data_IF_620830895217
#
_entry.id   IF_620830895217
#
_cell.length_a   1.000
_cell.length_b   1.000
_cell.length_c   1.000
_cell.angle_alpha   90.00
_cell.angle_beta   90.00
_cell.angle_gamma   90.00
#
_symmetry.space_group_name_H-M   'P 1'
#
loop_
_entity.id
_entity.type
_entity.pdbx_description
1 polymer ?
#
# COMPACT_ATOMS: atom_id res chain seq x y z
N UNK A 1 13.91 6.79 6.13
CA UNK A 1 13.76 7.38 7.79
C UNK A 1 13.22 6.61 8.94
N UNK A 2 13.72 6.23 9.98
CA UNK A 2 12.73 5.65 11.13
C UNK A 2 12.21 6.40 11.94
N UNK A 3 10.90 6.44 12.33
CA UNK A 3 10.33 7.03 13.46
C UNK A 3 10.15 5.93 14.74
N UNK A 4 10.02 6.62 15.95
CA UNK A 4 9.62 5.61 16.52
C UNK A 4 8.53 6.37 17.50
N UNK A 5 7.35 6.09 18.31
CA UNK A 5 6.25 6.54 18.54
C UNK A 5 5.38 5.88 19.05
N UNK A 6 4.45 6.46 20.36
CA UNK A 6 3.66 5.28 20.99
C UNK A 6 2.44 5.52 20.12
N UNK A 7 1.93 4.48 19.76
CA UNK A 7 0.90 4.50 18.90
C UNK A 7 -0.86 4.92 20.01
N UNK A 8 -0.68 5.22 20.62
CA UNK A 8 -1.86 5.60 21.40
C UNK A 8 -2.30 6.76 20.70
N UNK A 9 -2.00 7.70 20.21
CA UNK A 9 -2.32 8.70 20.03
C UNK A 9 -3.14 8.80 18.88
N UNK A 10 -3.50 7.88 17.80
CA UNK A 10 -3.89 7.89 16.87
C UNK A 10 -2.69 8.65 15.63
N UNK A 11 -3.62 9.68 14.50
CA UNK A 11 -2.61 10.76 13.99
C UNK A 11 -1.81 11.51 14.19
N UNK A 12 -2.24 11.79 15.38
CA UNK A 12 -1.34 12.77 16.49
C UNK A 12 0.52 12.25 16.52
N UNK A 13 0.52 11.01 16.59
CA UNK A 13 1.48 10.19 16.55
C UNK A 13 2.57 10.46 15.43
N UNK A 14 1.77 11.26 14.25
CA UNK A 14 2.66 11.75 13.00
C UNK A 14 3.07 13.16 13.35
N UNK A 15 2.82 13.68 14.13
CA UNK A 15 3.48 15.17 14.66
C UNK A 15 5.01 14.64 14.80
N UNK A 16 5.68 16.35 14.77
CA UNK A 16 7.28 15.71 15.54
C UNK A 16 7.40 15.73 17.09
N UNK A 17 6.57 16.40 17.39
CA UNK A 17 6.18 16.32 19.56
C UNK A 17 6.34 14.89 19.85
N UNK A 18 5.67 13.74 19.13
CA UNK A 18 5.06 12.43 19.94
C UNK A 18 6.68 11.62 19.24
N UNK A 19 7.70 12.22 18.55
CA UNK A 19 8.51 11.32 18.00
C UNK A 19 9.70 11.41 19.10
N UNK A 20 9.60 9.89 19.86
CA UNK A 20 11.01 9.90 21.05
C UNK A 20 12.52 9.65 19.98
N UNK A 21 12.23 9.05 18.97
CA UNK A 21 13.51 8.85 18.28
C UNK A 21 13.32 8.96 16.59
N UNK A 22 13.84 9.61 15.55
CA UNK A 22 13.97 9.96 14.62
C UNK A 22 15.82 9.72 13.85
N UNK A 23 15.60 8.31 13.37
CA UNK A 23 16.60 8.26 12.23
C UNK A 23 16.35 9.11 10.97
N UNK A 24 17.62 9.35 10.75
CA UNK A 24 17.47 10.28 9.21
C UNK A 24 18.90 9.43 8.28
N UNK A 25 18.79 9.23 7.57
CA UNK A 25 20.40 8.47 6.90
C UNK A 25 19.56 7.24 5.81
N UNK A 26 20.71 6.68 5.14
CA UNK A 26 20.62 6.04 4.44
C UNK A 26 19.57 4.83 4.09
N UNK A 27 18.39 4.24 3.25
CA UNK A 27 17.52 3.44 3.51
C UNK A 27 18.36 2.00 2.69
N UNK A 28 19.49 1.75 3.57
CA UNK A 28 20.31 0.49 2.85
C UNK A 28 19.94 -0.57 3.93
N UNK A 29 20.64 -1.86 4.03
CA UNK A 29 20.31 -2.61 4.66
C UNK A 29 21.36 -2.87 5.97
N UNK A 30 22.86 -2.25 5.01
CA UNK A 30 24.10 -2.39 5.87
C UNK A 30 24.28 -1.40 7.10
N UNK A 31 23.44 -0.04 6.41
CA UNK A 31 23.07 1.01 7.68
C UNK A 31 22.42 0.80 8.29
N UNK A 32 20.65 0.60 7.85
CA UNK A 32 19.68 -0.07 9.30
C UNK A 32 20.31 -0.87 10.14
N UNK A 33 20.87 -1.83 9.41
CA UNK A 33 21.67 -2.79 10.88
C UNK A 33 22.39 -2.23 11.96
N UNK A 34 23.44 -1.39 11.50
CA UNK A 34 24.23 -0.51 12.65
C UNK A 34 23.15 0.08 13.73
N UNK A 35 21.76 1.01 13.26
CA UNK A 35 20.83 1.65 13.81
C UNK A 35 19.86 0.68 14.29
N UNK A 36 19.86 -0.67 13.68
CA UNK A 36 19.09 -1.66 14.41
C UNK A 36 20.23 -2.33 16.07
N UNK A 37 21.39 -2.74 15.73
CA UNK A 37 22.16 -2.64 17.20
C UNK A 37 22.31 -1.99 17.94
N UNK A 38 21.89 -0.52 17.74
CA UNK A 38 22.24 0.71 18.83
C UNK A 38 21.20 0.29 19.56
N UNK A 39 19.67 -0.05 19.14
CA UNK A 39 18.60 0.09 20.16
C UNK A 39 17.95 -1.38 20.37
N UNK A 40 19.04 -2.31 20.16
CA UNK A 40 18.39 -4.14 20.52
C UNK A 40 18.51 -4.09 22.23
N UNK A 41 19.51 -3.55 22.78
CA UNK A 41 19.71 -3.71 24.42
C UNK A 41 18.14 -2.97 24.19
N UNK A 42 17.59 -2.04 23.87
CA UNK A 42 16.47 -1.30 24.70
C UNK A 42 15.42 -1.64 24.43
N UNK A 43 15.06 -2.07 23.01
CA UNK A 43 13.56 -3.13 22.42
C UNK A 43 13.56 -4.12 23.20
N UNK A 44 14.81 -4.92 23.10
CA UNK A 44 15.05 -6.14 24.53
C UNK A 44 14.00 -6.19 26.22
N UNK A 45 14.87 -5.28 26.52
CA UNK A 45 14.42 -4.81 27.80
C UNK A 45 13.02 -4.22 27.87
N UNK A 46 12.55 -3.54 27.40
CA UNK A 46 11.35 -3.09 26.90
C UNK A 46 10.51 -4.08 26.81
N UNK A 47 10.53 -4.99 25.75
CA UNK A 47 9.75 -6.07 25.35
C UNK A 47 9.72 -7.29 26.35
N UNK A 48 10.61 -7.26 27.00
CA UNK A 48 10.94 -8.45 28.39
C UNK A 48 10.11 -8.13 29.90
N UNK A 49 10.59 -6.77 30.25
CA UNK A 49 10.46 -5.69 31.46
C UNK A 49 9.09 -4.58 31.66
N UNK A 50 9.16 -4.37 30.45
CA UNK A 50 7.67 -3.23 30.26
C UNK A 50 8.44 -1.88 30.71
N UNK A 51 7.26 -0.93 30.92
CA UNK A 51 7.62 0.52 32.29
C UNK A 51 6.75 0.12 33.35
N UNK A 52 7.22 0.79 34.47
CA UNK A 52 6.55 1.38 35.74
C UNK A 52 6.44 2.55 35.34
N UNK A 53 5.22 2.87 35.70
CA UNK A 53 5.30 4.25 36.30
C UNK A 53 5.61 4.80 37.54
N UNK A 54 5.16 6.04 38.02
CA UNK A 54 5.17 6.43 39.42
C UNK A 54 4.26 5.95 40.40
N UNK A 55 3.12 5.35 40.53
CA UNK A 55 2.46 4.93 40.73
C UNK A 55 2.48 3.07 40.58
N UNK A 56 3.89 2.39 40.32
CA UNK A 56 4.20 1.12 40.02
C UNK A 56 3.09 0.41 39.41
N UNK A 57 2.72 0.98 38.90
CA UNK A 57 1.19 0.05 37.34
C UNK A 57 2.37 -0.54 36.85
N UNK A 58 2.73 -1.26 36.46
CA UNK A 58 3.30 -2.60 35.17
C UNK A 58 2.76 -2.05 33.94
N UNK A 59 3.31 -1.35 32.85
CA UNK A 59 2.84 -1.55 31.64
C UNK A 59 3.80 -2.24 30.30
N UNK A 60 2.75 -3.25 29.99
CA UNK A 60 3.99 -3.92 28.82
C UNK A 60 3.90 -3.46 27.71
N UNK A 61 4.78 -3.44 27.30
CA UNK A 61 5.34 -2.89 25.75
C UNK A 61 5.37 -4.07 24.09
N UNK A 62 4.50 -3.95 23.52
CA UNK A 62 4.20 -4.24 22.27
C UNK A 62 4.76 -3.54 21.32
N UNK A 63 5.58 -4.11 20.53
CA UNK A 63 6.71 -3.56 19.33
C UNK A 63 5.55 -3.43 17.68
N UNK A 64 5.28 -3.09 17.34
CA UNK A 64 4.71 -2.91 15.48
C UNK A 64 5.73 -1.94 14.77
N UNK A 65 6.36 -2.82 13.98
CA UNK A 65 6.68 -1.72 12.33
C UNK A 65 5.96 -1.60 11.42
N UNK A 66 5.43 -0.46 10.87
CA UNK A 66 5.08 0.00 9.38
C UNK A 66 5.90 1.04 8.54
N UNK A 67 5.46 0.84 7.11
CA UNK A 67 6.66 1.74 6.30
C UNK A 67 6.21 1.01 4.81
N UNK A 68 6.43 1.36 4.29
CA UNK A 68 6.63 1.28 2.26
C UNK A 68 7.06 -0.22 2.35
N UNK A 69 6.29 -0.81 1.31
CA UNK A 69 6.87 -2.31 0.83
C UNK A 69 8.63 -2.91 0.27
N UNK A 70 9.15 -1.40 0.11
CA UNK A 70 10.74 -1.90 -0.11
C UNK A 70 11.25 -1.65 1.24
N UNK A 71 10.95 -0.72 2.01
CA UNK A 71 11.59 -0.41 3.29
C UNK A 71 11.16 -1.75 4.13
N UNK A 72 9.55 -2.29 4.16
CA UNK A 72 9.61 -3.83 4.68
C UNK A 72 10.72 -5.01 4.23
N UNK A 73 11.07 -4.92 2.92
CA UNK A 73 12.41 -5.89 2.70
C UNK A 73 13.65 -5.63 3.36
N UNK A 74 14.00 -4.37 3.36
CA UNK A 74 15.07 -3.75 3.62
C UNK A 74 15.49 -4.62 5.41
N UNK A 75 13.88 -4.02 6.09
CA UNK A 75 14.00 -4.13 7.63
C UNK A 75 13.69 -6.24 8.04
N UNK A 76 13.39 -6.52 7.02
CA UNK A 76 13.03 -8.28 6.85
C UNK A 76 14.09 -8.91 6.99
N UNK A 77 15.45 -8.58 6.33
CA UNK A 77 16.03 -8.96 5.69
C UNK A 77 15.85 -9.92 4.51
N UNK A 78 14.90 -8.96 3.29
CA UNK A 78 14.50 -10.33 2.43
C UNK A 78 15.25 -9.57 0.86
N UNK A 79 15.27 -10.02 0.22
CA UNK A 79 16.07 -9.67 -0.92
C UNK A 79 15.29 -8.56 -1.78
N UNK A 80 14.65 -8.69 -2.77
CA UNK A 80 14.02 -7.90 -3.43
C UNK A 80 12.50 -8.20 -3.64
N UNK A 81 11.76 -7.12 -3.74
CA UNK A 81 10.34 -7.25 -4.49
C UNK A 81 10.00 -8.00 -5.68
N UNK A 82 10.94 -8.01 -7.10
CA UNK A 82 10.85 -8.79 -7.97
C UNK A 82 11.19 -9.73 -8.11
N UNK A 83 11.49 -11.10 -7.12
CA UNK A 83 12.31 -12.28 -6.82
C UNK A 83 10.60 -13.44 -7.24
N UNK A 84 10.83 -14.44 -7.21
CA UNK A 84 10.31 -15.21 -7.13
C UNK A 84 9.33 -15.83 -5.67
N UNK A 85 10.17 -15.57 -4.50
CA UNK A 85 8.82 -15.73 -3.56
C UNK A 85 9.33 -14.00 -3.47
N UNK A 86 7.53 -13.39 -3.46
CA UNK A 86 7.94 -11.96 -3.31
C UNK A 86 6.97 -11.46 -1.95
N UNK A 87 5.96 -12.18 -1.13
CA UNK A 87 5.23 -12.16 -0.09
C UNK A 87 5.97 -11.92 1.16
N UNK A 88 5.78 -11.01 1.87
CA UNK A 88 6.05 -10.54 3.12
C UNK A 88 6.16 -11.79 4.02
N UNK A 89 4.89 -12.70 4.39
CA UNK A 89 4.26 -13.17 5.15
C UNK A 89 4.14 -14.44 4.86
N UNK A 90 4.27 -15.17 3.34
CA UNK A 90 4.68 -16.96 3.27
C UNK A 90 5.85 -16.75 2.09
N UNK A 91 5.65 -18.05 1.50
CA UNK A 91 6.61 -18.75 0.14
C UNK A 91 5.59 -18.73 -1.12
N UNK A 92 4.76 -17.79 -1.30
CA UNK A 92 3.72 -17.34 -2.44
C UNK A 92 4.27 -17.21 -3.82
N UNK A 93 4.71 -18.30 -4.59
CA UNK A 93 5.27 -17.98 -5.79
C UNK A 93 4.45 -16.85 -6.82
N UNK A 94 5.68 -16.67 -7.09
CA UNK A 94 5.03 -15.11 -7.88
C UNK A 94 4.35 -15.08 -9.65
N UNK A 95 4.56 -16.62 -10.15
CA UNK A 95 3.71 -17.27 -10.90
C UNK A 95 2.42 -17.92 -10.72
N UNK A 96 2.11 -17.65 -9.12
CA UNK A 96 0.88 -18.10 -8.72
C UNK A 96 -0.34 -17.25 -7.42
N UNK A 97 0.88 -16.09 -7.58
CA UNK A 97 0.13 -14.97 -6.77
C UNK A 97 -1.59 -14.42 -7.40
N UNK A 98 -1.47 -14.82 -8.46
CA UNK A 98 -2.98 -14.39 -9.08
C UNK A 98 -4.19 -15.62 -8.14
N UNK A 99 -4.03 -16.68 -8.34
CA UNK A 99 -4.28 -18.15 -8.26
C UNK A 99 -5.16 -17.75 -6.73
N UNK A 100 -6.20 -17.29 -6.69
CA UNK A 100 -7.04 -17.81 -5.38
C UNK A 100 -7.54 -18.19 -4.84
N UNK A 101 -7.98 -19.79 -5.51
CA UNK A 101 -7.75 -21.11 -5.29
C UNK A 101 -6.61 -21.49 -3.90
N UNK A 102 -5.17 -21.63 -4.03
CA UNK A 102 -4.36 -21.85 -3.09
C UNK A 102 -4.51 -21.23 -1.75
N UNK A 103 -4.22 -21.78 -0.68
CA UNK A 103 -3.89 -21.17 0.38
C UNK A 103 -2.17 -21.33 1.13
N UNK A 104 -1.75 -20.09 0.70
CA UNK A 104 -0.34 -20.26 1.91
C UNK A 104 -0.18 -19.74 2.84
N UNK A 105 0.57 -20.48 3.92
CA UNK A 105 0.42 -20.66 5.15
C UNK A 105 1.25 -19.24 5.56
N UNK A 106 0.85 -18.82 6.54
CA UNK A 106 1.26 -17.12 7.26
C UNK A 106 2.34 -17.84 7.91
N UNK A 107 3.43 -17.86 8.03
CA UNK A 107 4.18 -18.42 8.99
C UNK A 107 5.90 -18.45 8.47
N UNK A 108 5.87 -17.01 8.21
CA UNK A 108 7.54 -16.42 7.41
C UNK A 108 7.69 -16.80 6.15
N UNK A 109 8.41 -16.11 5.53
CA UNK A 109 8.61 -15.98 4.12
C UNK A 109 10.10 -16.35 3.97
N UNK A 110 10.30 -17.95 4.15
CA UNK A 110 11.65 -18.31 4.78
C UNK A 110 12.54 -18.36 2.96
N UNK A 111 12.09 -18.49 1.93
CA UNK A 111 12.58 -18.62 0.54
C UNK A 111 12.89 -17.49 0.39
N UNK A 112 12.19 -16.42 1.19
CA UNK A 112 13.18 -14.73 0.25
C UNK A 112 14.14 -14.08 1.22
N UNK A 113 14.07 -14.77 2.32
CA UNK A 113 14.83 -14.51 3.26
C UNK A 113 16.52 -14.63 3.01
N UNK A 114 17.25 -13.56 3.03
CA UNK A 114 19.08 -13.61 2.94
C UNK A 114 19.71 -13.41 4.37
N UNK A 115 19.30 -12.16 4.68
CA UNK A 115 19.93 -11.74 5.94
C UNK A 115 18.84 -11.98 7.30
N UNK A 116 18.84 -11.64 8.37
CA UNK A 116 18.44 -11.66 9.58
C UNK A 116 17.42 -10.45 9.39
N UNK A 117 16.44 -10.55 9.98
CA UNK A 117 15.82 -9.42 10.76
C UNK A 117 16.36 -8.43 11.29
N UNK A 118 16.01 -7.07 11.45
CA UNK A 118 16.71 -5.66 12.11
C UNK A 118 16.15 -5.89 13.09
N UNK A 119 15.06 -5.78 13.26
CA UNK A 119 14.24 -5.95 15.52
C UNK A 119 13.66 -6.93 15.44
N UNK A 120 14.12 -7.70 15.51
CA UNK A 120 14.01 -9.62 16.17
C UNK A 120 12.65 -9.00 17.51
N UNK A 121 12.91 -8.51 18.18
CA UNK A 121 11.74 -7.64 19.20
C UNK A 121 10.84 -8.11 18.22
N UNK A 122 10.32 -7.58 17.35
CA UNK A 122 9.18 -7.54 16.59
C UNK A 122 8.64 -8.61 15.96
N UNK A 123 7.24 -8.79 16.33
CA UNK A 123 6.81 -10.43 16.10
C UNK A 123 6.55 -10.14 14.58
N UNK A 124 6.68 -11.02 13.85
CA UNK A 124 6.71 -11.32 12.01
C UNK A 124 4.79 -10.32 11.79
N UNK A 125 4.08 -10.97 12.43
CA UNK A 125 2.17 -10.41 12.46
C UNK A 125 2.67 -8.49 12.55
N UNK A 126 3.60 -8.30 13.33
CA UNK A 126 3.64 -7.11 13.47
C UNK A 126 4.08 -5.93 12.26
N UNK A 127 4.67 -6.69 11.52
CA UNK A 127 5.44 -5.65 10.82
C UNK A 127 3.86 -5.65 9.23
N UNK A 128 3.63 -4.23 9.40
CA UNK A 128 2.24 -3.93 9.02
C UNK A 128 2.73 -3.05 7.69
N UNK A 129 2.53 -3.55 6.16
CA UNK A 129 2.96 -2.64 5.12
C UNK A 129 2.01 -1.01 5.64
N UNK A 130 2.51 -0.18 4.60
CA UNK A 130 2.13 0.92 4.48
C UNK A 130 0.72 0.88 3.61
N UNK A 131 -0.64 1.33 4.25
CA UNK A 131 -2.07 1.14 3.86
C UNK A 131 -2.19 2.45 2.65
N UNK A 132 -1.35 3.34 2.86
CA UNK A 132 -1.65 4.55 1.65
C UNK A 132 -0.55 4.34 0.73
N UNK A 133 0.73 3.66 1.03
CA UNK A 133 1.28 3.60 -0.42
C UNK A 133 0.36 1.90 -0.88
N UNK A 134 -0.29 1.70 -0.59
CA UNK A 134 -0.95 0.38 -1.31
C UNK A 134 -2.27 0.29 -2.30
N UNK A 135 -2.82 1.75 -1.93
CA UNK A 135 -3.40 2.58 -2.26
C UNK A 135 -3.23 3.28 -3.45
N UNK A 136 -1.46 4.16 -2.93
CA UNK A 136 -1.52 4.51 -4.48
C UNK A 136 -0.69 3.78 -5.23
N UNK A 137 -0.86 2.64 -5.07
CA UNK A 137 -0.13 1.83 -6.36
C UNK A 137 -0.95 0.63 -6.68
N UNK A 138 -2.25 0.64 -6.62
CA UNK A 138 -3.24 -0.19 -6.96
C UNK A 138 -4.44 1.00 -8.10
N UNK A 139 -4.25 2.18 -7.40
CA UNK A 139 -5.09 3.29 -8.05
C UNK A 139 -4.27 4.04 -9.26
N UNK A 140 -2.52 3.44 -9.44
CA UNK A 140 -1.62 3.79 -10.58
C UNK A 140 -2.42 3.09 -11.22
N UNK A 141 -2.41 1.56 -11.56
CA UNK A 141 -2.38 0.33 -12.48
C UNK A 141 -3.98 0.52 -12.52
N UNK A 142 -5.08 1.04 -11.73
CA UNK A 142 -6.24 1.32 -12.48
C UNK A 142 -6.76 2.80 -13.16
N UNK A 143 -6.23 3.23 -12.55
CA UNK A 143 -5.73 5.17 -13.85
C UNK A 143 -5.02 4.28 -14.88
N UNK A 144 -3.73 3.89 -15.20
CA UNK A 144 -2.99 3.62 -16.31
C UNK A 144 -3.74 2.39 -17.52
N UNK A 145 -4.71 1.57 -16.56
CA UNK A 145 -5.38 0.95 -17.42
C UNK A 145 -6.26 1.72 -18.45
N UNK A 146 -7.28 2.53 -17.80
CA UNK A 146 -8.25 3.11 -18.04
C UNK A 146 -7.73 4.28 -18.78
N UNK A 147 -6.65 5.13 -18.78
CA UNK A 147 -5.74 5.94 -19.59
C UNK A 147 -5.71 5.49 -20.93
N UNK A 148 -4.92 4.04 -20.67
CA UNK A 148 -3.83 3.46 -22.02
C UNK A 148 -5.55 3.40 -22.98
N UNK A 149 -6.33 2.70 -22.21
CA UNK A 149 -7.62 2.63 -23.11
C UNK A 149 -8.01 3.87 -24.16
N UNK A 150 -8.12 5.02 -23.34
CA UNK A 150 -8.36 6.24 -23.88
C UNK A 150 -7.49 6.61 -24.74
N UNK A 151 -5.91 6.96 -24.52
CA UNK A 151 -5.05 7.20 -25.51
C UNK A 151 -5.11 6.29 -27.14
N UNK A 152 -5.59 5.24 -27.17
CA UNK A 152 -6.05 5.14 -28.32
C UNK A 152 -6.73 5.37 -29.49
N UNK A 153 -7.74 6.23 -28.75
CA UNK A 153 -9.08 6.69 -29.57
C UNK A 153 -8.91 7.96 -30.14
N UNK A 154 -9.49 8.05 -31.70
CA UNK A 154 -8.94 9.23 -32.65
C UNK A 154 -9.32 10.78 -31.44
N UNK A 155 -10.37 10.33 -30.99
CA UNK A 155 -11.25 11.93 -30.36
C UNK A 155 -9.90 11.86 -29.00
N UNK A 156 -9.33 11.60 -28.59
CA UNK A 156 -8.48 11.51 -26.72
C UNK A 156 -8.21 12.96 -26.96
N UNK A 157 -7.20 13.55 -28.04
CA UNK A 157 -6.48 14.88 -27.58
C UNK A 157 -7.79 16.12 -28.50
N UNK A 158 -8.97 15.76 -29.36
CA UNK A 158 -9.75 16.39 -29.58
C UNK A 158 -10.99 16.94 -28.40
N UNK A 159 -11.53 16.14 -27.72
CA UNK A 159 -12.46 15.89 -26.67
C UNK A 159 -12.26 15.47 -25.68
N UNK A 160 -11.78 13.75 -25.37
CA UNK A 160 -12.00 13.39 -24.28
C UNK A 160 -11.00 13.95 -23.22
N UNK A 161 -9.64 14.32 -23.64
CA UNK A 161 -8.90 15.09 -22.95
C UNK A 161 -9.55 16.37 -21.99
N UNK A 162 -9.94 17.18 -22.79
CA UNK A 162 -10.81 18.27 -21.87
C UNK A 162 -11.79 17.91 -21.04
N UNK A 163 -12.71 17.25 -21.39
CA UNK A 163 -13.83 16.26 -20.60
C UNK A 163 -13.07 15.76 -19.49
N UNK A 164 -12.10 14.97 -19.42
CA UNK A 164 -11.41 14.13 -18.40
C UNK A 164 -10.88 15.34 -17.36
N UNK A 165 -10.47 16.51 -18.03
CA UNK A 165 -9.27 17.24 -17.17
C UNK A 165 -10.66 18.34 -16.47
N UNK A 166 -11.96 18.89 -16.74
CA UNK A 166 -12.75 19.12 -16.46
C UNK A 166 -13.83 18.44 -15.53
N UNK A 167 -13.80 16.95 -15.49
CA UNK A 167 -14.39 16.16 -14.63
C UNK A 167 -13.69 16.34 -13.22
N UNK A 168 -11.86 15.65 -13.58
CA UNK A 168 -11.45 16.22 -12.31
C UNK A 168 -11.70 17.32 -11.45
N UNK A 169 -11.39 18.10 -12.06
CA UNK A 169 -11.53 19.64 -11.62
C UNK A 169 -13.25 20.19 -10.66
N UNK A 170 -14.29 19.44 -11.16
CA UNK A 170 -15.67 19.29 -10.76
C UNK A 170 -15.32 18.79 -9.47
N UNK A 171 -14.68 17.41 -9.34
CA UNK A 171 -14.24 16.44 -8.14
C UNK A 171 -13.45 17.58 -7.39
N UNK A 172 -13.11 18.41 -7.67
CA UNK A 172 -11.69 19.33 -6.57
C UNK A 172 -10.80 18.67 -6.71
N UNK A 173 -9.97 18.12 -7.91
CA UNK A 173 -8.93 17.20 -8.34
C UNK A 173 -8.08 18.07 -9.24
N UNK A 174 -6.74 18.39 -8.95
CA UNK A 174 -5.68 19.40 -10.29
C UNK A 174 -5.29 18.07 -11.46
N UNK A 175 -5.65 17.99 -12.30
CA UNK A 175 -5.70 17.28 -12.81
C UNK A 175 -5.06 17.74 -14.77
N UNK A 176 -4.03 17.30 -14.93
CA UNK A 176 -3.92 17.83 -16.88
C UNK A 176 -3.37 16.22 -17.35
N UNK A 177 -3.49 16.40 -18.35
CA UNK A 177 -2.79 15.26 -19.84
C UNK A 177 -1.66 16.12 -19.90
N UNK A 178 -0.45 15.65 -20.34
CA UNK A 178 0.75 16.55 -20.76
C UNK A 178 1.83 15.21 -22.02
N UNK A 179 2.34 15.88 -23.23
CA UNK A 179 2.88 14.97 -23.97
C UNK A 179 4.13 15.29 -23.18
N UNK A 180 5.02 14.01 -22.59
CA UNK A 180 6.01 14.14 -21.33
C UNK A 180 7.47 13.83 -22.58
N UNK A 181 8.30 15.02 -22.54
CA UNK A 181 9.63 15.01 -22.81
C UNK A 181 10.52 13.36 -22.69
N UNK A 182 10.18 12.85 -21.56
CA UNK A 182 11.16 12.02 -21.23
C UNK A 182 10.62 10.68 -21.63
N UNK A 183 9.61 10.51 -21.87
CA UNK A 183 8.96 9.03 -22.23
C UNK A 183 8.64 9.13 -23.96
N UNK A 184 9.74 9.95 -24.64
CA UNK A 184 9.37 10.24 -26.38
C UNK A 184 8.29 10.78 -26.56
N UNK A 185 7.67 12.04 -26.13
CA UNK A 185 6.45 12.18 -26.41
C UNK A 185 5.00 11.58 -26.44
N UNK A 186 5.52 10.58 -25.68
CA UNK A 186 4.11 10.03 -25.02
C UNK A 186 2.87 10.74 -24.43
N UNK A 187 2.47 10.56 -24.58
CA UNK A 187 1.06 11.02 -23.16
C UNK A 187 1.58 10.26 -21.95
N UNK A 188 1.07 11.43 -21.00
CA UNK A 188 1.46 11.46 -19.74
C UNK A 188 0.26 12.46 -18.61
N UNK A 189 0.36 11.93 -17.12
CA UNK A 189 -0.19 13.05 -16.56
C UNK A 189 -0.21 13.16 -15.56
N UNK A 190 -0.74 14.75 -14.86
CA UNK A 190 -0.60 14.88 -13.10
C UNK A 190 -0.35 13.72 -12.08
N UNK A 191 1.16 13.60 -11.67
CA UNK A 191 0.74 12.86 -10.58
C UNK A 191 -0.31 12.84 -8.85
N UNK A 192 -0.85 12.02 -8.41
CA UNK A 192 -1.53 12.43 -7.74
C UNK A 192 -1.37 12.10 -6.33
N UNK A 193 -1.84 12.59 -5.27
CA UNK A 193 -1.24 12.62 -4.40
C UNK A 193 -2.47 11.85 -3.22
N UNK A 194 -2.61 11.10 -2.11
CA UNK A 194 -3.58 10.15 -1.68
C UNK A 194 -4.95 10.96 -1.67
N UNK A 195 -5.17 12.43 -1.18
CA UNK A 195 -6.28 12.61 -0.83
C UNK A 195 -7.17 12.64 -2.56
N UNK A 196 -6.02 13.17 -3.14
CA UNK A 196 -7.08 13.58 -4.59
C UNK A 196 -6.96 11.73 -5.53
N UNK A 197 -6.18 10.96 -4.88
CA UNK A 197 -6.60 9.42 -5.40
C UNK A 197 -7.99 9.06 -4.99
N UNK A 198 -8.20 9.33 -3.51
CA UNK A 198 -9.37 8.72 -3.13
C UNK A 198 -10.54 9.56 -3.32
N UNK A 199 -10.56 11.12 -3.99
CA UNK A 199 -11.40 11.25 -4.35
C UNK A 199 -12.17 10.59 -5.91
N UNK A 200 -11.25 10.44 -6.52
CA UNK A 200 -10.82 10.03 -8.06
C UNK A 200 -11.91 8.60 -7.92
N UNK A 201 -10.84 7.83 -7.00
CA UNK A 201 -10.98 6.08 -7.28
C UNK A 201 -12.82 6.78 -6.11
N UNK A 202 -13.35 7.62 -5.65
CA UNK A 202 -14.53 7.44 -5.17
C UNK A 202 -15.72 8.39 -5.64
N UNK A 203 -16.01 9.27 -6.62
CA UNK A 203 -16.52 10.16 -7.39
C UNK A 203 -15.65 10.41 -9.30
N UNK A 204 -15.28 9.81 -10.15
CA UNK A 204 -14.79 9.92 -11.23
C UNK A 204 -15.30 8.90 -11.72
N UNK A 205 -16.53 9.11 -12.36
CA UNK A 205 -17.53 8.99 -13.47
C UNK A 205 -16.70 8.10 -14.34
N UNK A 206 -16.15 7.26 -14.29
CA UNK A 206 -15.15 5.85 -15.87
C UNK A 206 -16.33 5.76 -16.51
N UNK A 207 -17.79 5.35 -16.26
CA UNK A 207 -18.66 4.87 -16.98
C UNK A 207 -18.75 6.17 -18.17
N UNK A 208 -18.74 7.11 -18.09
CA UNK A 208 -18.68 8.73 -19.10
C UNK A 208 -18.01 8.37 -20.25
N UNK A 209 -16.84 7.95 -20.21
CA UNK A 209 -16.14 8.27 -21.13
C UNK A 209 -15.37 7.12 -21.90
N UNK A 210 -15.94 5.80 -21.80
CA UNK A 210 -15.88 4.57 -22.55
C UNK A 210 -17.22 3.74 -23.00
N UNK A 211 -17.03 2.75 -23.77
CA UNK A 211 -18.33 2.35 -24.03
C UNK A 211 -18.71 1.23 -23.16
N UNK A 212 -20.46 1.07 -23.24
CA UNK A 212 -21.10 0.86 -21.83
C UNK A 212 -20.99 -0.05 -21.41
N UNK A 213 -20.52 -1.42 -22.05
CA UNK A 213 -20.28 -2.53 -21.37
C UNK A 213 -19.11 -2.77 -20.75
N UNK A 214 -17.55 -2.12 -21.21
CA UNK A 214 -16.78 -2.26 -20.53
C UNK A 214 -16.56 -0.97 -19.43
N UNK A 215 -17.27 -0.08 -19.29
CA UNK A 215 -17.31 1.26 -18.74
C UNK A 215 -17.51 0.76 -17.48
N UNK A 216 -19.35 -0.22 -17.34
CA UNK A 216 -19.23 -0.43 -15.93
C UNK A 216 -18.56 -1.47 -15.22
N UNK A 217 -17.74 -2.12 -16.04
CA UNK A 217 -16.85 -3.26 -15.58
C UNK A 217 -15.97 -2.64 -14.42
N UNK A 218 -14.53 -1.32 -15.53
CA UNK A 218 -14.11 -0.54 -15.14
C UNK A 218 -14.28 0.02 -13.88
N UNK A 219 -15.25 1.01 -14.13
CA UNK A 219 -16.12 1.73 -12.48
C UNK A 219 -16.10 0.93 -11.68
N UNK A 220 -17.03 -0.45 -11.98
CA UNK A 220 -17.06 -1.47 -10.41
C UNK A 220 -15.53 -1.57 -10.21
N UNK A 221 -14.71 -2.11 -10.48
CA UNK A 221 -13.23 -2.24 -10.38
C UNK A 221 -13.19 -0.92 -9.21
N UNK A 222 -13.01 0.32 -9.71
CA UNK A 222 -12.77 1.30 -8.77
C UNK A 222 -13.28 1.52 -7.40
N UNK A 223 -14.78 1.45 -7.86
CA UNK A 223 -15.64 1.14 -6.07
C UNK A 223 -15.49 0.15 -5.66
N UNK A 224 -15.43 -0.45 -6.02
CA UNK A 224 -14.90 -2.24 -5.03
C UNK A 224 -13.79 -1.96 -4.24
N UNK A 225 -12.73 -1.87 -5.01
CA UNK A 225 -11.21 -1.40 -4.57
C UNK A 225 -11.63 -0.05 -3.20
N UNK A 226 -12.42 0.75 -3.94
CA UNK A 226 -12.43 1.89 -2.76
C UNK A 226 -13.01 1.26 -1.08
N UNK A 227 -13.99 0.72 -1.74
CA UNK A 227 -14.52 -0.25 -0.54
C UNK A 227 -13.62 -0.97 0.51
N UNK A 228 -13.09 -1.71 -0.10
CA UNK A 228 -11.95 -2.65 0.45
C UNK A 228 -10.97 -1.56 1.04
N UNK A 229 -10.65 -0.80 0.44
CA UNK A 229 -9.71 0.53 1.15
C UNK A 229 -10.74 0.99 2.18
N UNK A 230 -11.30 1.44 2.42
CA UNK A 230 -11.99 1.81 3.28
C UNK A 230 -12.15 0.80 4.77
N UNK A 231 -12.43 -0.93 4.61
CA UNK A 231 -12.54 -1.25 5.25
C UNK A 231 -11.16 -1.62 5.92
N UNK A 232 -10.21 -1.52 5.04
CA UNK A 232 -8.81 -1.13 6.01
C UNK A 232 -8.51 -0.64 6.99
N UNK A 233 -8.72 0.60 6.95
CA UNK A 233 -9.03 1.88 7.58
C UNK A 233 -9.81 1.80 8.32
N UNK A 234 -10.73 0.92 9.15
CA UNK A 234 -11.01 0.93 10.35
C UNK A 234 -10.34 0.95 11.39
N UNK A 235 -10.98 1.12 12.61
CA UNK A 235 -10.22 1.47 13.73
C UNK A 235 -9.93 -0.12 14.27
N UNK A 236 -11.28 -0.68 13.81
CA UNK A 236 -11.55 -1.97 14.98
C UNK A 236 -12.44 -2.83 13.90
N UNK A 237 -12.19 -4.20 13.58
CA UNK A 237 -12.75 -4.61 12.50
C UNK A 237 -13.40 -5.85 13.33
N UNK A 238 -14.79 -6.45 13.43
CA UNK A 238 -14.94 -7.57 13.71
C UNK A 238 -14.61 -9.10 13.06
N UNK A 239 -14.58 -10.26 13.06
CA UNK A 239 -14.21 -11.20 12.93
C UNK A 239 -15.07 -11.88 11.67
N UNK A 240 -16.19 -11.13 11.48
CA UNK A 240 -17.32 -11.02 10.40
C UNK A 240 -16.74 -10.48 9.43
N UNK A 241 -16.61 -9.16 9.51
CA UNK A 241 -15.82 -8.02 8.47
C UNK A 241 -14.92 -8.94 8.21
N UNK A 242 -13.52 -9.06 8.78
CA UNK A 242 -12.64 -9.16 8.07
C UNK A 242 -12.98 -10.87 7.50
N UNK A 243 -13.84 -12.05 7.69
CA UNK A 243 -14.01 -13.08 7.17
C UNK A 243 -14.32 -12.23 5.06
N UNK A 244 -15.60 -11.67 5.61
CA UNK A 244 -16.18 -10.81 4.06
C UNK A 244 -15.18 -10.16 3.74
N UNK A 245 -14.61 -9.84 4.33
CA UNK A 245 -13.10 -8.42 3.44
C UNK A 245 -12.53 -9.82 2.67
N UNK A 246 -12.03 -10.88 3.31
CA UNK A 246 -11.00 -12.02 2.42
C UNK A 246 -12.42 -12.41 1.38
N UNK A 247 -13.11 -12.65 1.32
CA UNK A 247 -14.20 -12.97 0.47
C UNK A 247 -14.01 -11.98 -0.94
N UNK A 248 -14.48 -10.46 -0.35
CA UNK A 248 -14.34 -9.58 -1.22
C UNK A 248 -12.97 -9.56 -2.03
N UNK A 249 -12.39 -9.19 -1.59
CA UNK A 249 -10.67 -9.50 -1.79
C UNK A 249 -10.79 -10.17 -3.11
N UNK A 250 -10.86 -11.46 -2.58
CA UNK A 250 -10.48 -12.77 -3.66
C UNK A 250 -11.37 -12.55 -5.15
N UNK A 251 -12.80 -11.90 -4.81
CA UNK A 251 -14.02 -11.56 -5.72
C UNK A 251 -13.33 -10.42 -6.72
N UNK A 252 -12.43 -9.70 -5.90
CA UNK A 252 -12.07 -8.45 -6.94
C UNK A 252 -10.66 -8.51 -7.36
N UNK A 253 -9.96 -9.55 -7.24
CA UNK A 253 -8.92 -10.02 -7.66
C UNK A 253 -9.27 -10.52 -8.76
N UNK A 254 -9.91 -11.87 -8.87
CA UNK A 254 -10.40 -12.42 -9.95
C UNK A 254 -11.22 -11.56 -10.74
N UNK A 255 -11.95 -10.86 -10.59
CA UNK A 255 -12.61 -9.62 -11.43
C UNK A 255 -11.77 -8.96 -11.86
N UNK A 256 -10.52 -8.25 -10.96
CA UNK A 256 -9.65 -7.45 -11.44
C UNK A 256 -8.64 -8.18 -12.99
N UNK A 257 -8.62 -9.84 -13.15
CA UNK A 257 -7.76 -10.39 -14.09
C UNK A 257 -8.57 -10.48 -14.67
N UNK A 258 -9.65 -10.83 -15.45
CA UNK A 258 -10.87 -10.90 -15.98
C UNK A 258 -11.02 -9.47 -16.93
N UNK A 259 -10.55 -8.31 -16.73
CA UNK A 259 -10.88 -6.97 -16.85
C UNK A 259 -9.69 -6.55 -17.49
N UNK A 260 -8.43 -6.60 -16.87
CA UNK A 260 -7.31 -5.59 -17.02
C UNK A 260 -6.05 -6.56 -17.60
N UNK A 261 -6.05 -8.28 -17.75
CA UNK A 261 -5.19 -8.78 -17.70
C UNK A 261 -5.05 -9.55 -19.05
N UNK A 262 -6.61 -9.88 -19.73
CA UNK A 262 -6.66 -10.66 -20.79
C UNK A 262 -6.22 -9.66 -21.77
N UNK A 263 -5.75 -8.63 -21.76
CA UNK A 263 -5.18 -7.42 -23.01
C UNK A 263 -3.89 -7.13 -22.56
#
# INVERSE_FOLDING_TARGET
MITVCLLNEKDEVLKPDHHICLYVGKENYETLAKVGHLFEYQFRDLQENGIYDDNGVHWPIEFFFSGDWKFMYNIMGLNAPNVKYFCLYCDCEASERWNMDLQWPINESTKCKKKPVLFPAIKQENYIPDELHLMLRISDVLMECFFNDLFKRKEFEQQIKSQIEQTMKTIKVHFEFFKSKSHGGKWDWTSLMGPDKKKVLQYFPVSDFISERRSKDIEKLWRDFYELYLVLRKPILTNSEIDDFKVKVKQWIIYFLIQIKDK
#
